data_IF_826606393340
#
_entry.id   IF_826606393340
#
_cell.length_a   1.000
_cell.length_b   1.000
_cell.length_c   1.000
_cell.angle_alpha   90.00
_cell.angle_beta   90.00
_cell.angle_gamma   90.00
#
_symmetry.space_group_name_H-M   'P 1'
#
loop_
_entity.id
_entity.type
_entity.pdbx_description
1 polymer ?
#
# COMPACT_ATOMS: atom_id res chain seq x y z
N UNK A 1 -21.14 5.00 -6.69
CA UNK A 1 -19.30 5.65 -7.02
C UNK A 1 -19.39 6.60 -8.03
N UNK A 2 -18.89 7.51 -7.66
CA UNK A 2 -18.51 8.61 -8.67
C UNK A 2 -17.62 8.21 -9.56
N UNK A 3 -17.24 8.91 -10.52
CA UNK A 3 -16.33 8.41 -12.04
C UNK A 3 -14.68 8.91 -11.76
N UNK A 4 -14.66 9.43 -10.40
CA UNK A 4 -13.37 9.72 -9.78
C UNK A 4 -12.82 8.00 -9.60
N UNK A 5 -13.49 7.38 -9.42
CA UNK A 5 -13.24 5.61 -9.42
C UNK A 5 -13.39 4.89 -10.26
N UNK A 6 -12.76 5.52 -11.77
CA UNK A 6 -12.28 5.00 -12.76
C UNK A 6 -11.15 4.20 -12.58
N UNK A 7 -12.08 2.74 -11.78
CA UNK A 7 -10.66 1.85 -11.54
C UNK A 7 -10.10 1.65 -12.83
N UNK A 8 -8.95 1.71 -12.79
CA UNK A 8 -8.05 1.21 -14.33
C UNK A 8 -7.66 -0.27 -14.44
N UNK A 9 -7.51 -0.76 -12.98
CA UNK A 9 -7.21 -1.83 -12.33
C UNK A 9 -8.10 -3.09 -12.94
N UNK A 10 -7.22 -4.11 -13.20
CA UNK A 10 -8.03 -6.05 -13.35
C UNK A 10 -8.11 -6.02 -12.73
N UNK A 11 -8.61 -7.49 -12.48
CA UNK A 11 -9.33 -8.41 -11.60
C UNK A 11 -7.43 -8.80 -10.98
N UNK A 12 -6.66 -9.39 -11.57
CA UNK A 12 -5.06 -9.87 -11.41
C UNK A 12 -4.47 -8.46 -10.64
N UNK A 13 -4.65 -7.37 -11.11
CA UNK A 13 -3.66 -6.12 -10.41
C UNK A 13 -4.46 -6.18 -8.99
N UNK A 14 -5.65 -6.42 -8.95
CA UNK A 14 -6.44 -5.83 -7.21
C UNK A 14 -6.21 -7.04 -6.63
N UNK A 15 -6.15 -8.25 -7.01
CA UNK A 15 -6.14 -9.16 -6.08
C UNK A 15 -4.12 -9.52 -5.85
N UNK A 16 -3.56 -9.35 -6.86
CA UNK A 16 -2.21 -8.88 -6.67
C UNK A 16 -1.63 -8.11 -5.11
N UNK A 17 -2.06 -6.81 -5.78
CA UNK A 17 -2.42 -6.03 -4.51
C UNK A 17 -2.82 -6.75 -3.17
N UNK A 18 -3.84 -7.21 -3.03
CA UNK A 18 -4.20 -7.48 -1.72
C UNK A 18 -3.24 -8.74 -1.41
N UNK A 19 -3.25 -9.48 -2.02
CA UNK A 19 -1.95 -10.61 -1.43
C UNK A 19 -0.42 -9.45 -1.21
N UNK A 20 -0.31 -9.40 -2.14
CA UNK A 20 0.98 -7.94 -1.97
C UNK A 20 0.98 -7.25 -0.64
N UNK A 21 -0.17 -6.52 -0.16
CA UNK A 21 -0.53 -6.07 1.01
C UNK A 21 -0.66 -6.76 2.29
N UNK A 22 -1.29 -7.65 1.74
CA UNK A 22 -0.98 -8.68 3.05
C UNK A 22 0.46 -9.24 3.43
N UNK A 23 1.34 -9.81 2.04
CA UNK A 23 2.46 -10.28 2.65
C UNK A 23 3.30 -9.09 2.94
N UNK A 24 3.32 -7.98 2.93
CA UNK A 24 4.08 -6.65 2.92
C UNK A 24 3.89 -6.80 4.47
N UNK A 25 2.59 -6.54 4.88
CA UNK A 25 2.25 -6.24 6.29
C UNK A 25 3.44 -7.61 7.46
N UNK A 26 2.68 -8.48 6.75
CA UNK A 26 3.51 -9.75 7.96
C UNK A 26 5.32 -9.71 7.16
N UNK A 27 5.40 -9.00 6.59
CA UNK A 27 7.18 -8.92 6.51
C UNK A 27 7.40 -7.61 7.89
N UNK A 28 6.74 -6.70 7.58
CA UNK A 28 7.06 -5.48 8.53
C UNK A 28 6.83 -6.23 9.89
N UNK A 29 5.67 -7.00 10.50
CA UNK A 29 5.77 -7.06 11.80
C UNK A 29 6.69 -7.81 12.19
N UNK A 30 6.75 -8.49 11.17
CA UNK A 30 8.01 -9.69 11.76
C UNK A 30 9.57 -8.93 11.93
N UNK A 31 9.62 -8.18 10.67
CA UNK A 31 11.09 -7.70 10.30
C UNK A 31 11.59 -6.47 11.50
N UNK A 32 10.05 -5.72 11.47
CA UNK A 32 10.06 -4.85 12.58
C UNK A 32 10.64 -5.55 14.22
N UNK A 33 9.72 -6.36 14.43
CA UNK A 33 10.20 -7.30 15.73
C UNK A 33 11.57 -7.46 15.73
N UNK A 34 12.00 -7.79 15.04
CA UNK A 34 13.67 -8.09 15.03
C UNK A 34 14.38 -6.94 14.98
N UNK A 35 14.06 -5.95 14.09
CA UNK A 35 15.16 -4.62 14.08
C UNK A 35 14.93 -4.07 15.87
N UNK A 36 13.95 -3.65 15.76
CA UNK A 36 13.61 -2.83 17.43
C UNK A 36 12.93 -4.03 18.23
N UNK A 37 13.66 -4.85 18.54
CA UNK A 37 13.16 -6.19 19.51
C UNK A 37 13.07 -5.55 20.99
N UNK A 38 13.79 -4.48 21.53
CA UNK A 38 13.67 -3.84 23.08
C UNK A 38 12.12 -2.96 23.03
N UNK A 39 11.95 -2.39 21.72
CA UNK A 39 10.66 -1.63 21.70
C UNK A 39 9.94 -1.94 21.71
N UNK A 40 9.68 -3.63 20.83
CA UNK A 40 8.64 -4.30 20.06
C UNK A 40 8.60 -5.67 20.87
N UNK A 41 9.49 -5.85 22.19
CA UNK A 41 9.35 -7.11 23.03
C UNK A 41 7.79 -7.96 22.97
N UNK A 42 7.30 -7.67 23.00
CA UNK A 42 5.24 -7.90 22.87
C UNK A 42 5.29 -8.86 21.73
N UNK A 43 5.89 -8.19 20.80
CA UNK A 43 5.21 -8.49 19.24
C UNK A 43 6.22 -9.89 19.30
N UNK A 44 7.39 -9.96 19.59
CA UNK A 44 7.82 -10.74 19.44
C UNK A 44 7.45 -12.21 20.42
N UNK A 45 7.65 -12.02 21.58
CA UNK A 45 6.67 -13.01 22.72
C UNK A 45 5.23 -13.11 21.77
N UNK A 46 4.42 -12.72 20.80
CA UNK A 46 2.95 -13.17 20.61
C UNK A 46 3.55 -14.17 19.54
N UNK A 47 4.66 -13.84 18.82
CA UNK A 47 5.04 -14.83 17.58
C UNK A 47 5.99 -15.70 18.03
N UNK A 48 5.92 -16.07 19.00
CA UNK A 48 6.55 -17.20 19.42
C UNK A 48 8.37 -17.03 19.79
N UNK A 49 8.37 -15.69 20.27
CA UNK A 49 10.12 -15.71 20.43
C UNK A 49 10.74 -15.57 18.85
N UNK A 50 11.95 -14.96 18.88
CA UNK A 50 13.08 -15.13 18.03
C UNK A 50 12.75 -16.09 16.51
N UNK A 51 12.80 -17.56 17.13
CA UNK A 51 12.57 -18.32 16.40
C UNK A 51 11.31 -18.31 15.51
N UNK A 52 10.26 -17.90 16.30
CA UNK A 52 9.07 -18.31 15.72
C UNK A 52 8.92 -16.65 15.03
N UNK A 53 9.25 -15.66 15.00
CA UNK A 53 9.47 -14.05 14.57
C UNK A 53 10.42 -14.78 12.77
N UNK A 54 11.51 -15.41 13.20
CA UNK A 54 12.47 -15.46 12.31
C UNK A 54 12.09 -16.58 11.19
N UNK A 55 10.97 -17.39 11.53
CA UNK A 55 10.20 -18.14 10.68
C UNK A 55 9.10 -17.75 9.99
N UNK A 56 8.37 -16.82 10.63
CA UNK A 56 7.22 -15.88 9.96
C UNK A 56 8.17 -15.14 9.15
N UNK A 57 8.85 -14.29 9.20
CA UNK A 57 9.32 -13.67 8.39
C UNK A 57 9.74 -14.17 6.93
N UNK A 58 10.63 -15.79 7.26
CA UNK A 58 10.82 -16.26 6.12
C UNK A 58 9.79 -16.88 5.39
N UNK A 59 9.17 -17.31 5.86
CA UNK A 59 7.72 -18.25 5.11
C UNK A 59 7.12 -16.61 4.26
N UNK A 60 7.02 -15.08 4.83
CA UNK A 60 6.62 -14.41 3.90
C UNK A 60 7.53 -13.79 2.75
N UNK A 61 9.08 -14.30 3.45
CA UNK A 61 10.01 -13.57 2.15
C UNK A 61 9.71 -14.57 1.00
N UNK A 62 9.72 -15.68 1.47
CA UNK A 62 8.71 -16.81 -0.11
C UNK A 62 8.00 -16.09 -0.61
N UNK A 63 6.63 -15.67 0.20
CA UNK A 63 5.57 -14.92 -0.35
C UNK A 63 5.86 -13.91 -1.83
N UNK A 64 6.75 -12.87 -0.85
CA UNK A 64 7.54 -11.97 -1.77
C UNK A 64 8.19 -12.30 -2.70
N UNK A 65 9.20 -13.30 -2.56
CA UNK A 65 9.81 -13.56 -3.57
C UNK A 65 8.84 -14.53 -4.92
N UNK A 66 7.36 -14.86 -4.80
CA UNK A 66 6.78 -15.39 -5.66
C UNK A 66 5.59 -14.59 -6.55
N UNK A 67 5.25 -13.32 -5.26
CA UNK A 67 4.95 -12.58 -5.86
C UNK A 67 6.02 -11.80 -6.76
N UNK A 68 6.86 -11.09 -6.32
CA UNK A 68 7.55 -10.43 -7.18
C UNK A 68 8.24 -11.21 -8.68
N UNK A 69 8.34 -12.48 -8.57
CA UNK A 69 8.66 -13.51 -9.81
C UNK A 69 7.59 -13.18 -10.50
N UNK A 70 6.20 -13.64 -9.91
CA UNK A 70 4.81 -14.12 -10.93
C UNK A 70 4.80 -12.24 -11.70
N UNK A 71 4.89 -11.29 -10.58
CA UNK A 71 4.68 -9.85 -11.40
C UNK A 71 5.25 -9.63 -12.45
N UNK A 72 6.63 -9.81 -12.53
CA UNK A 72 7.90 -9.54 -13.47
C UNK A 72 7.86 -10.50 -14.45
N UNK A 73 7.52 -11.50 -14.27
CA UNK A 73 6.75 -12.81 -15.29
C UNK A 73 5.71 -12.12 -16.36
N UNK A 74 4.37 -11.89 -15.55
CA UNK A 74 3.65 -10.78 -16.06
C UNK A 74 3.90 -9.64 -16.89
N UNK A 75 4.10 -9.26 -16.37
CA UNK A 75 5.23 -7.90 -17.38
C UNK A 75 5.57 -7.87 -18.86
N UNK A 76 6.69 -9.06 -18.44
CA UNK A 76 7.64 -9.31 -19.45
C UNK A 76 6.68 -10.16 -20.83
N UNK A 77 5.79 -11.02 -19.91
CA UNK A 77 5.06 -12.22 -21.18
C UNK A 77 4.12 -11.65 -22.05
N UNK A 78 2.64 -10.47 -21.12
CA UNK A 78 1.88 -10.30 -21.72
C UNK A 78 1.79 -8.62 -22.28
N UNK A 79 1.16 -8.51 -23.73
CA UNK A 79 0.95 -7.81 -23.87
C UNK A 79 0.63 -6.36 -23.02
N UNK A 80 -1.07 -6.54 -22.09
CA UNK A 80 -1.12 -5.68 -20.66
C UNK A 80 -0.16 -5.54 -20.20
N UNK A 81 0.85 -6.08 -19.44
CA UNK A 81 2.00 -5.94 -18.57
C UNK A 81 3.23 -4.97 -19.66
N UNK A 82 3.26 -5.45 -20.61
CA UNK A 82 4.36 -4.43 -21.14
C UNK A 82 3.55 -2.99 -21.74
N UNK A 83 2.44 -3.03 -21.85
CA UNK A 83 1.51 -1.67 -22.13
C UNK A 83 1.62 -0.64 -21.09
N UNK A 84 1.36 -1.36 -19.90
CA UNK A 84 1.55 -0.74 -18.65
C UNK A 84 2.72 -0.26 -18.08
N UNK A 85 3.61 -1.25 -18.38
CA UNK A 85 5.18 -0.68 -17.75
C UNK A 85 6.04 0.65 -19.00
N UNK A 86 5.28 0.22 -20.07
CA UNK A 86 5.31 1.76 -21.20
C UNK A 86 4.98 3.48 -20.46
N UNK A 87 3.36 2.61 -19.91
CA UNK A 87 2.48 4.01 -19.45
C UNK A 87 3.11 4.34 -18.32
N UNK A 88 4.09 3.49 -17.32
CA UNK A 88 4.79 3.66 -16.12
C UNK A 88 5.90 4.93 -15.75
N UNK A 89 7.15 4.51 -17.21
CA UNK A 89 8.09 4.90 -17.73
C UNK A 89 7.89 6.38 -17.88
N UNK A 90 8.55 7.33 -16.64
CA UNK A 90 8.71 8.89 -16.25
C UNK A 90 9.23 9.26 -18.04
N UNK A 91 8.28 10.24 -18.24
CA UNK A 91 8.63 10.72 -19.51
C UNK A 91 9.17 12.62 -19.37
N UNK A 92 9.92 13.09 -20.57
CA UNK A 92 10.04 14.57 -19.90
C UNK A 92 8.88 15.39 -19.58
N UNK A 93 7.97 15.11 -19.86
CA UNK A 93 6.28 15.52 -19.64
C UNK A 93 5.99 15.56 -17.75
N UNK A 94 6.79 14.78 -17.29
CA UNK A 94 6.81 14.28 -16.20
C UNK A 94 7.93 15.17 -14.88
N UNK A 95 8.35 15.88 -15.70
CA UNK A 95 9.46 16.60 -15.44
C UNK A 95 9.00 18.03 -15.25
N UNK A 96 8.49 18.40 -16.49
CA UNK A 96 7.77 19.58 -16.86
C UNK A 96 6.69 19.89 -15.95
N UNK A 97 5.75 18.52 -15.40
CA UNK A 97 4.60 18.73 -14.05
C UNK A 97 5.03 19.14 -13.25
N UNK A 98 6.61 18.35 -12.75
CA UNK A 98 7.36 18.67 -11.44
C UNK A 98 7.49 20.09 -11.39
N UNK A 99 8.20 20.47 -11.89
CA UNK A 99 8.87 22.24 -12.23
C UNK A 99 7.55 22.90 -12.04
N UNK A 100 6.39 22.84 -12.69
CA UNK A 100 5.14 23.57 -12.08
C UNK A 100 4.70 23.54 -11.19
N UNK A 101 4.65 22.07 -10.77
CA UNK A 101 3.71 21.99 -9.80
C UNK A 101 4.62 22.72 -8.31
N UNK A 102 6.13 22.81 -8.28
CA UNK A 102 6.82 23.32 -7.56
C UNK A 102 6.74 25.44 -7.61
N UNK A 103 6.57 25.83 -8.60
CA UNK A 103 6.17 26.74 -9.10
C UNK A 103 4.78 27.39 -8.51
N UNK A 104 3.77 26.59 -8.63
CA UNK A 104 2.45 27.06 -8.40
C UNK A 104 2.63 26.68 -6.72
N UNK A 105 3.32 25.56 -6.12
CA UNK A 105 3.48 25.73 -4.41
C UNK A 105 3.99 26.92 -4.23
N UNK A 106 5.32 27.58 -4.66
CA UNK A 106 5.87 28.63 -4.98
C UNK A 106 4.80 30.01 -5.09
N UNK A 107 3.42 29.67 -5.01
CA UNK A 107 2.83 30.88 -5.79
C UNK A 107 3.37 31.62 -7.00
N UNK A 108 4.33 30.99 -8.06
CA UNK A 108 4.85 31.47 -8.93
C UNK A 108 4.32 30.87 -10.18
N UNK A 109 2.81 30.12 -10.42
CA UNK A 109 1.60 29.48 -11.30
C UNK A 109 0.77 29.68 -10.73
N UNK A 110 -0.60 29.99 -11.65
CA UNK A 110 -1.50 30.17 -10.95
C UNK A 110 -2.73 28.81 -10.89
N UNK A 111 -1.63 27.89 -11.78
CA UNK A 111 -2.27 26.57 -12.05
C UNK A 111 -0.91 25.35 -11.75
N UNK A 112 -1.57 24.28 -11.43
CA UNK A 112 -0.71 22.73 -11.09
C UNK A 112 -0.75 22.15 -13.33
N UNK A 113 0.28 22.01 -13.30
CA UNK A 113 0.27 21.11 -14.27
C UNK A 113 -0.87 19.63 -14.51
N UNK A 114 -1.36 19.72 -15.94
CA UNK A 114 -2.48 18.46 -16.05
C UNK A 114 -2.03 17.44 -15.39
N UNK A 115 -0.80 16.97 -16.07
CA UNK A 115 0.20 15.75 -15.37
C UNK A 115 0.55 15.57 -13.78
N UNK A 116 0.30 16.69 -13.28
CA UNK A 116 0.31 16.59 -11.60
C UNK A 116 -1.11 16.41 -11.04
N UNK A 117 -2.58 16.31 -12.27
CA UNK A 117 -4.25 16.89 -11.46
C UNK A 117 -4.40 15.55 -11.39
N UNK A 118 -4.13 14.59 -10.93
CA UNK A 118 -4.34 13.09 -10.26
C UNK A 118 -5.88 13.12 -9.68
N UNK A 119 -6.27 14.19 -9.22
CA UNK A 119 -7.43 13.72 -8.42
C UNK A 119 -8.12 16.04 -8.76
N UNK A 120 -7.73 16.60 -9.89
CA UNK A 120 -8.35 17.64 -10.19
C UNK A 120 -8.60 18.42 -11.25
N UNK A 121 -8.41 17.49 -11.86
CA UNK A 121 -9.11 17.22 -13.64
C UNK A 121 -10.33 17.32 -13.65
N UNK A 122 -10.93 18.18 -14.81
CA UNK A 122 -12.40 18.49 -14.78
C UNK A 122 -13.48 17.19 -15.67
N UNK A 123 -12.88 16.64 -16.53
CA UNK A 123 -13.55 15.00 -17.38
C UNK A 123 -12.51 14.29 -16.46
N UNK A 124 -13.09 12.43 -16.81
CA UNK A 124 -12.33 11.98 -16.34
C UNK A 124 -11.13 11.39 -17.65
N UNK A 125 -11.75 11.83 -18.65
CA UNK A 125 -10.49 11.45 -19.76
C UNK A 125 -9.24 12.57 -19.63
N UNK A 126 -9.02 13.57 -18.73
CA UNK A 126 -8.43 14.74 -18.60
C UNK A 126 -7.54 14.21 -17.54
N UNK A 127 -7.97 13.45 -16.54
CA UNK A 127 -7.18 12.58 -15.60
C UNK A 127 -6.18 11.95 -16.06
N UNK A 128 -4.78 12.29 -15.78
CA UNK A 128 -3.62 11.64 -16.11
C UNK A 128 -4.18 9.83 -14.89
N UNK A 129 -3.83 8.55 -15.77
CA UNK A 129 -3.91 7.72 -15.02
C UNK A 129 -2.85 7.36 -13.26
N UNK A 130 -1.86 7.95 -13.93
CA UNK A 130 -0.46 8.39 -12.74
C UNK A 130 -0.08 9.31 -12.75
N UNK A 131 -0.08 10.62 -12.16
CA UNK A 131 0.71 11.43 -12.18
C UNK A 131 1.64 11.07 -12.13
N UNK A 132 3.15 12.36 -12.32
CA UNK A 132 4.42 12.14 -11.99
C UNK A 132 4.77 11.48 -10.78
N UNK A 133 4.30 11.90 -9.51
CA UNK A 133 4.23 11.37 -8.01
C UNK A 133 3.96 10.20 -7.63
N UNK A 134 2.30 9.43 -8.32
CA UNK A 134 2.32 7.77 -8.63
C UNK A 134 3.09 7.64 -9.41
N UNK A 135 4.02 8.24 -10.26
CA UNK A 135 4.95 6.94 -11.02
C UNK A 135 6.24 7.05 -10.26
N UNK A 136 6.37 8.11 -9.74
CA UNK A 136 7.63 7.77 -8.56
C UNK A 136 7.10 7.11 -7.82
N UNK A 137 5.85 6.79 -6.69
CA UNK A 137 5.91 6.21 -5.52
C UNK A 137 5.84 4.80 -6.29
N UNK A 138 5.52 3.93 -7.53
CA UNK A 138 5.42 2.87 -8.34
C UNK A 138 7.08 2.42 -8.55
N UNK A 139 7.43 3.52 -8.73
CA UNK A 139 8.94 3.04 -9.26
C UNK A 139 9.78 2.69 -7.68
N UNK A 140 9.35 3.53 -6.62
CA UNK A 140 10.01 3.28 -5.09
C UNK A 140 9.79 1.84 -4.64
N UNK A 141 8.41 1.79 -4.86
CA UNK A 141 8.19 0.24 -4.27
C UNK A 141 8.94 -0.62 -5.05
N UNK A 142 8.53 -0.72 -6.51
CA UNK A 142 9.26 -1.48 -7.67
C UNK A 142 10.91 -1.80 -7.20
N UNK A 143 11.51 -0.55 -6.62
CA UNK A 143 12.78 -1.12 -7.14
C UNK A 143 12.82 -1.75 -5.47
N UNK A 144 12.70 -1.04 -4.20
CA UNK A 144 12.88 -1.40 -2.73
C UNK A 144 12.26 -2.60 -2.24
N UNK A 145 11.09 -2.99 -3.33
CA UNK A 145 10.97 -4.74 -3.05
C UNK A 145 11.72 -5.96 -3.84
N UNK A 146 12.24 -5.37 -4.79
CA UNK A 146 13.10 -6.01 -5.58
C UNK A 146 15.03 -6.06 -4.84
N UNK A 147 15.33 -5.08 -3.97
CA UNK A 147 16.21 -4.72 -3.54
C UNK A 147 15.89 -5.72 -2.23
N UNK A 148 14.70 -5.49 -1.69
CA UNK A 148 14.80 -6.52 -0.57
C UNK A 148 14.48 -8.00 -0.41
N UNK A 149 13.56 -8.21 -1.42
CA UNK A 149 14.26 -9.69 -1.82
C UNK A 149 15.68 -10.17 -2.21
N UNK A 150 16.36 -9.26 -3.18
CA UNK A 150 17.82 -9.98 -3.36
C UNK A 150 18.47 -9.48 -2.09
N UNK A 151 18.67 -8.58 -1.17
CA UNK A 151 19.36 -8.79 0.05
C UNK A 151 18.93 -9.95 1.24
N UNK A 152 17.24 -9.84 1.34
CA UNK A 152 16.83 -11.05 2.35
C UNK A 152 17.45 -12.19 1.17
N UNK A 153 17.29 -13.09 0.09
CA UNK A 153 18.53 -14.04 -0.73
C UNK A 153 19.78 -14.39 0.08
N UNK A 154 20.40 -13.04 0.32
CA UNK A 154 21.68 -13.28 0.53
C UNK A 154 21.98 -13.37 1.64
N UNK A 155 21.12 -12.70 2.62
CA UNK A 155 21.43 -12.61 4.47
C UNK A 155 20.25 -14.32 4.72
N UNK A 156 20.21 -14.75 3.67
CA UNK A 156 19.27 -15.66 3.94
C UNK A 156 19.83 -17.00 4.77
N UNK A 157 21.25 -17.01 4.79
CA UNK A 157 21.94 -18.23 5.04
C UNK A 157 23.72 -17.51 5.78
N UNK A 158 23.58 -16.56 6.71
CA UNK A 158 24.44 -15.54 7.33
C UNK A 158 25.62 -16.51 7.08
N UNK A 159 25.50 -17.61 8.27
CA UNK A 159 26.86 -18.81 7.71
C UNK A 159 27.20 -18.84 6.40
N UNK A 160 27.00 -18.61 5.31
CA UNK A 160 27.27 -19.02 3.97
C UNK A 160 27.67 -17.83 3.50
N UNK A 161 27.12 -16.64 3.52
CA UNK A 161 27.48 -15.16 3.04
C UNK A 161 29.02 -15.11 4.03
N UNK A 162 29.02 -15.26 5.19
CA UNK A 162 30.51 -15.12 5.70
C UNK A 162 31.60 -16.32 5.44
N UNK A 163 31.01 -17.31 4.97
CA UNK A 163 31.85 -18.44 4.18
C UNK A 163 32.40 -17.85 2.68
N UNK A 164 31.29 -17.42 1.85
CA UNK A 164 31.28 -16.81 0.60
C UNK A 164 32.14 -15.83 0.31
N UNK A 165 32.28 -14.62 1.48
CA UNK A 165 32.82 -13.22 1.31
C UNK A 165 34.38 -13.24 2.39
N UNK A 166 34.91 -14.67 2.77
CA UNK A 166 35.51 -14.45 3.50
C UNK A 166 35.71 -13.58 4.85
N UNK A 167 34.55 -12.83 5.29
CA UNK A 167 34.71 -11.78 6.51
C UNK A 167 33.34 -11.66 6.91
N UNK A 168 33.39 -11.31 8.13
CA UNK A 168 32.00 -11.21 9.13
C UNK A 168 31.56 -9.92 8.88
N UNK A 169 32.75 -9.04 8.89
CA UNK A 169 32.10 -7.64 8.13
C UNK A 169 30.95 -7.23 6.74
N UNK A 170 31.94 -7.80 5.87
CA UNK A 170 30.88 -8.24 4.55
C UNK A 170 29.53 -8.53 4.32
N UNK A 171 29.16 -9.93 5.83
CA UNK A 171 28.00 -10.33 6.28
C UNK A 171 27.00 -9.60 6.97
N UNK A 172 27.71 -8.69 7.84
CA UNK A 172 27.20 -7.46 8.20
C UNK A 172 26.67 -6.56 7.98
N UNK A 173 26.95 -6.14 6.77
CA UNK A 173 27.07 -4.89 6.27
C UNK A 173 25.08 -5.08 5.13
N UNK A 174 25.78 -6.52 4.83
CA UNK A 174 24.55 -6.60 4.14
C UNK A 174 23.01 -7.02 5.17
N UNK A 175 23.50 -7.36 5.98
CA UNK A 175 21.99 -7.31 7.17
C UNK A 175 21.66 -5.80 7.39
N UNK A 176 22.51 -5.16 7.47
CA UNK A 176 22.27 -3.52 8.02
C UNK A 176 21.73 -2.86 7.07
N UNK A 177 21.94 -3.61 5.73
CA UNK A 177 21.81 -2.75 4.28
C UNK A 177 20.08 -3.24 4.27
N UNK A 178 19.97 -4.75 4.60
CA UNK A 178 18.49 -5.44 4.42
C UNK A 178 17.66 -4.30 5.64
N UNK A 179 18.04 -3.99 6.66
CA UNK A 179 17.35 -3.95 7.56
C UNK A 179 16.91 -1.97 7.22
N UNK A 180 18.05 -1.15 6.76
CA UNK A 180 17.94 -0.09 6.10
C UNK A 180 16.74 0.02 5.03
N UNK A 181 16.88 -0.45 4.25
CA UNK A 181 16.37 -0.80 3.14
C UNK A 181 14.16 -0.85 3.87
N UNK A 182 14.41 -2.07 4.65
CA UNK A 182 13.00 -2.06 5.51
C UNK A 182 12.23 -1.10 6.23
N UNK A 183 13.42 0.13 6.42
CA UNK A 183 13.34 1.30 7.28
C UNK A 183 12.61 2.40 6.18
N UNK A 184 13.18 2.32 4.84
CA UNK A 184 13.11 3.56 3.87
C UNK A 184 11.50 2.89 3.01
N UNK A 185 11.41 1.54 3.21
CA UNK A 185 10.32 0.82 2.91
C UNK A 185 8.53 1.15 3.71
N UNK A 186 9.27 1.37 4.79
CA UNK A 186 7.99 1.23 5.57
C UNK A 186 8.07 2.73 5.80
N UNK A 187 8.15 3.96 5.89
CA UNK A 187 8.19 5.40 5.47
C UNK A 187 7.22 5.42 4.18
N UNK A 188 7.51 4.68 2.98
CA UNK A 188 7.38 4.90 1.80
C UNK A 188 5.34 3.58 2.34
N UNK A 189 5.31 3.13 3.06
CA UNK A 189 4.21 1.85 3.51
C UNK A 189 3.58 2.94 4.39
N UNK A 190 3.89 3.60 5.09
CA UNK A 190 2.94 4.56 6.05
C UNK A 190 2.55 5.53 5.47
N UNK A 191 2.79 6.52 4.50
CA UNK A 191 2.96 7.64 3.83
C UNK A 191 1.60 6.71 2.74
N UNK A 192 1.61 6.10 2.20
CA UNK A 192 0.79 5.33 0.96
C UNK A 192 -0.41 4.39 1.97
N UNK A 193 -0.75 4.45 3.44
CA UNK A 193 -1.81 4.18 4.24
C UNK A 193 -2.26 5.36 4.60
N UNK A 194 -1.59 6.68 4.46
CA UNK A 194 -2.20 7.84 5.01
C UNK A 194 -2.73 8.37 3.59
N UNK A 195 -2.31 8.35 2.34
CA UNK A 195 -2.58 9.21 1.68
C UNK A 195 -3.86 8.56 0.85
N UNK A 196 -4.06 7.13 1.11
CA UNK A 196 -5.05 6.81 0.57
C UNK A 196 -6.41 5.81 1.40
N UNK A 197 -5.90 5.83 2.30
CA UNK A 197 -6.73 5.55 3.67
C UNK A 197 -7.67 7.01 3.78
N UNK A 198 -6.94 7.70 3.76
CA UNK A 198 -7.58 9.72 4.26
C UNK A 198 -7.40 10.55 3.69
N UNK A 199 -7.35 10.25 2.25
CA UNK A 199 -7.86 11.28 1.22
C UNK A 199 -9.03 11.92 0.94
N UNK A 200 -9.39 12.86 1.29
CA UNK A 200 -11.13 13.71 1.17
C UNK A 200 -11.54 12.76 0.77
N UNK A 201 -11.30 13.00 -1.09
CA UNK A 201 -12.21 12.35 -1.83
C UNK A 201 -13.09 11.03 -1.84
N UNK A 202 -11.78 10.00 -0.71
CA UNK A 202 -11.90 8.39 -0.78
C UNK A 202 -12.16 7.94 0.34
N UNK A 203 -12.04 9.09 1.53
CA UNK A 203 -12.65 8.58 2.70
C UNK A 203 -13.21 7.51 3.45
N UNK A 204 -13.06 6.63 3.96
CA UNK A 204 -11.95 5.93 4.86
C UNK A 204 -11.37 5.00 3.91
N UNK A 205 -11.37 4.92 2.43
CA UNK A 205 -10.65 4.02 1.72
C UNK A 205 -11.14 4.60 0.23
N UNK A 206 -9.58 4.10 -0.74
CA UNK A 206 -9.77 4.16 -1.93
C UNK A 206 -9.88 2.93 -2.13
N UNK A 207 -10.98 2.83 -2.82
CA UNK A 207 -11.46 1.50 -3.44
C UNK A 207 -11.00 0.89 -4.61
N UNK A 208 -10.79 1.93 -5.53
CA UNK A 208 -9.42 1.73 -6.71
C UNK A 208 -8.85 0.18 -6.73
N UNK A 209 -8.00 0.17 -5.31
CA UNK A 209 -7.27 -0.93 -5.51
C UNK A 209 -7.98 -2.02 -4.92
N UNK A 210 -9.02 -2.66 -5.11
CA UNK A 210 -9.66 -3.64 -4.47
C UNK A 210 -11.08 -4.05 -5.63
N UNK A 211 -11.73 -2.63 -6.30
CA UNK A 211 -12.48 -2.96 -7.19
C UNK A 211 -12.00 -2.70 -8.77
N UNK A 212 -11.82 -4.26 -9.38
CA UNK A 212 -11.53 -3.71 -10.89
C UNK A 212 -12.79 -3.32 -11.97
N UNK A 213 -11.60 -2.29 -12.88
CA UNK A 213 -12.80 -1.68 -13.75
C UNK A 213 -14.11 -2.30 -14.06
N UNK A 214 -13.64 -3.46 -14.33
CA UNK A 214 -15.11 -4.22 -15.23
C UNK A 214 -16.71 -4.34 -14.29
N UNK A 215 -16.14 -3.75 -12.92
CA UNK A 215 -17.55 -3.77 -12.00
C UNK A 215 -17.90 -2.61 -11.47
N UNK A 216 -17.14 -1.33 -12.61
CA UNK A 216 -17.36 -0.17 -12.45
C UNK A 216 -18.38 0.27 -13.08
N UNK A 217 -19.68 1.07 -13.09
CA UNK A 217 -20.70 1.33 -14.29
C UNK A 217 -19.49 2.07 -14.83
N UNK A 218 -19.72 2.19 -16.22
CA UNK A 218 -19.66 3.54 -17.25
C UNK A 218 -20.04 4.88 -16.95
N UNK A 219 -21.09 4.94 -16.62
CA UNK A 219 -21.97 6.45 -16.66
C UNK A 219 -22.94 5.83 -15.04
N UNK A 220 -23.23 6.89 -14.24
CA UNK A 220 -24.42 7.16 -13.43
C UNK A 220 -25.54 7.87 -14.73
N UNK A 221 -26.44 7.83 -14.74
CA UNK A 221 -27.93 8.23 -15.65
C UNK A 221 -27.34 8.60 -17.01
N UNK A 222 -28.56 8.82 -17.70
CA UNK A 222 -28.91 8.99 -19.11
C UNK A 222 -28.08 10.42 -19.62
N UNK A 223 -27.26 11.02 -18.72
CA UNK A 223 -26.53 11.98 -19.47
C UNK A 223 -25.15 11.98 -20.20
N UNK A 224 -25.16 12.63 -21.55
CA UNK A 224 -24.39 12.48 -22.24
C UNK A 224 -23.19 13.68 -22.40
N UNK A 225 -24.17 14.39 -21.27
CA UNK A 225 -23.67 15.99 -20.83
C UNK A 225 -23.20 16.03 -19.51
N UNK A 226 -22.62 14.83 -18.92
CA UNK A 226 -21.81 15.23 -17.22
C UNK A 226 -21.01 15.66 -17.49
N UNK A 227 -20.96 17.08 -17.43
CA UNK A 227 -19.40 17.88 -17.42
C UNK A 227 -18.75 17.65 -15.86
N UNK A 228 -18.18 16.82 -15.93
CA UNK A 228 -17.76 16.36 -14.11
C UNK A 228 -16.84 14.97 -14.14
N UNK A 229 -16.16 15.14 -13.33
CA UNK A 229 -15.53 14.28 -12.57
C UNK A 229 -16.68 13.56 -11.09
N UNK A 230 -17.55 14.01 -11.47
CA UNK A 230 -18.85 13.59 -9.66
C UNK A 230 -17.68 13.85 -8.37
N UNK A 231 -16.57 14.83 -8.58
CA UNK A 231 -16.04 15.39 -7.55
C UNK A 231 -16.88 16.37 -6.46
N UNK A 232 -17.75 17.17 -6.93
CA UNK A 232 -18.16 18.12 -7.13
C UNK A 232 -19.55 17.83 -6.80
N UNK A 233 -20.19 16.96 -6.43
CA UNK A 233 -21.52 16.25 -5.91
C UNK A 233 -20.94 15.78 -4.19
N UNK A 234 -19.92 15.39 -4.18
CA UNK A 234 -19.73 15.06 -2.98
C UNK A 234 -19.31 15.90 -2.00
N UNK A 235 -19.62 15.44 -0.41
CA UNK A 235 -19.66 16.33 0.90
C UNK A 235 -18.13 15.57 1.36
N UNK A 236 -17.84 16.65 2.44
CA UNK A 236 -16.67 15.89 2.77
C UNK A 236 -17.15 15.44 4.39
N UNK A 237 -16.86 13.92 4.86
CA UNK A 237 -17.41 13.37 5.49
C UNK A 237 -16.97 13.97 7.14
N UNK A 238 -17.87 14.43 7.92
CA UNK A 238 -18.06 15.03 9.43
C UNK A 238 -16.66 14.56 10.15
N UNK A 239 -15.88 13.44 10.15
CA UNK A 239 -14.95 13.07 11.20
C UNK A 239 -14.07 13.29 9.90
N UNK A 240 -13.85 13.47 8.94
CA UNK A 240 -12.97 12.86 8.21
C UNK A 240 -11.53 14.13 8.64
N UNK A 241 -11.79 15.66 8.53
CA UNK A 241 -10.51 16.31 9.55
C UNK A 241 -9.75 16.11 10.25
N UNK A 242 -10.67 15.55 11.30
CA UNK A 242 -9.99 15.18 12.80
C UNK A 242 -9.07 13.78 12.46
N UNK A 243 -10.12 13.00 11.69
CA UNK A 243 -8.95 11.92 11.70
C UNK A 243 -8.15 11.69 10.61
N UNK A 244 -8.00 12.41 9.81
CA UNK A 244 -6.65 13.02 9.20
C UNK A 244 -6.01 13.89 9.44
N UNK A 245 -6.14 14.43 10.43
CA UNK A 245 -4.97 15.37 10.88
C UNK A 245 -4.48 14.21 11.98
N UNK A 246 -4.85 13.59 13.22
CA UNK A 246 -4.78 12.91 13.95
C UNK A 246 -4.08 11.66 13.36
N UNK A 247 -4.23 10.72 12.32
CA UNK A 247 -3.61 9.83 11.61
C UNK A 247 -2.17 10.93 10.73
N UNK A 248 -2.46 11.66 10.08
CA UNK A 248 -1.29 12.23 10.14
C UNK A 248 -0.20 12.54 10.90
N UNK A 249 -0.75 12.86 12.21
CA UNK A 249 0.36 13.10 13.63
C UNK A 249 1.37 11.96 13.81
N UNK A 250 0.24 10.62 13.93
CA UNK A 250 0.67 9.69 14.17
C UNK A 250 1.83 8.99 13.35
N UNK A 251 1.38 9.12 11.60
CA UNK A 251 2.56 8.57 11.03
C UNK A 251 3.38 9.56 10.52
N UNK A 252 3.62 11.01 11.53
CA UNK A 252 4.97 11.42 11.66
C UNK A 252 6.03 10.98 12.82
N UNK A 253 5.01 10.83 13.69
CA UNK A 253 5.63 10.68 14.90
C UNK A 253 6.09 9.21 15.01
N UNK A 254 5.14 7.64 14.31
CA UNK A 254 5.93 6.75 13.73
C UNK A 254 7.15 6.88 13.19
N UNK A 255 7.30 7.09 11.63
CA UNK A 255 8.38 7.40 10.88
C UNK A 255 9.44 7.93 11.90
N UNK A 256 9.70 9.29 12.55
CA UNK A 256 10.32 10.08 13.02
C UNK A 256 11.36 9.36 13.96
N UNK A 257 10.51 8.53 15.05
CA UNK A 257 11.36 7.74 15.99
C UNK A 257 11.58 6.24 15.68
N UNK A 258 11.25 5.50 14.50
CA UNK A 258 11.47 4.44 13.63
C UNK A 258 13.00 5.05 13.14
N UNK A 259 12.88 6.15 12.30
CA UNK A 259 14.23 6.51 11.95
C UNK A 259 15.16 7.23 12.86
N UNK A 260 14.69 7.75 13.93
CA UNK A 260 16.03 7.98 15.36
C UNK A 260 16.37 6.79 15.73
N UNK A 261 15.49 6.21 16.11
CA UNK A 261 15.98 4.39 16.68
C UNK A 261 16.85 3.87 15.65
N UNK A 262 16.68 3.99 14.14
CA UNK A 262 17.66 3.32 13.45
C UNK A 262 18.74 3.80 13.50
N UNK A 263 18.86 4.84 13.68
CA UNK A 263 20.24 5.78 14.03
C UNK A 263 21.13 5.43 15.19
N UNK A 264 20.31 5.08 15.94
CA UNK A 264 21.07 5.19 17.94
C UNK A 264 20.97 3.53 18.29
N UNK A 265 20.36 2.48 17.56
CA UNK A 265 19.79 1.29 17.97
C UNK A 265 20.26 0.15 16.40
N UNK A 266 21.94 -0.27 16.48
CA UNK A 266 21.89 -0.93 15.43
C UNK A 266 21.37 -1.95 15.04
N UNK A 267 20.17 -2.82 16.28
CA UNK A 267 19.83 -3.65 16.20
C UNK A 267 20.25 -5.09 15.92
N UNK A 268 21.75 -4.66 16.11
CA UNK A 268 22.09 -6.41 15.89
C UNK A 268 23.64 -6.17 16.45
N UNK A 269 24.66 -6.87 16.61
CA UNK A 269 23.44 -8.77 17.24
C UNK A 269 22.24 -8.52 17.70
N UNK A 270 20.99 -8.81 17.78
CA UNK A 270 19.83 -9.17 18.04
C UNK A 270 20.55 -9.53 19.42
N UNK A 271 20.28 -8.75 20.61
CA UNK A 271 19.94 -9.17 22.00
C UNK A 271 19.36 -10.73 21.87
N UNK A 272 20.29 -11.84 23.10
CA UNK A 272 19.41 -12.85 23.56
C UNK A 272 19.19 -12.34 24.74
N UNK A 273 18.86 -11.57 25.04
CA UNK A 273 18.50 -11.11 26.59
C UNK A 273 17.58 -9.65 26.41
N UNK A 274 16.48 -9.55 26.60
CA UNK A 274 15.76 -8.18 26.38
C UNK A 274 16.38 -6.95 27.68
N UNK A 275 17.16 -5.96 27.07
CA UNK A 275 17.92 -4.61 27.57
C UNK A 275 16.77 -3.90 28.07
N UNK A 276 15.83 -3.86 28.70
CA UNK A 276 15.15 -2.58 29.55
C UNK A 276 16.28 -1.62 29.91
N UNK A 277 17.08 -0.71 29.24
CA UNK A 277 17.77 0.16 30.01
C UNK A 277 16.73 1.49 30.11
N UNK A 278 16.34 1.53 31.24
CA UNK A 278 15.04 3.03 31.13
C UNK A 278 15.54 4.25 31.58
N UNK A 279 16.21 4.77 29.81
CA UNK A 279 16.12 6.41 29.72
C UNK A 279 14.65 6.70 29.63
N UNK A 280 14.46 8.18 29.63
CA UNK A 280 13.14 8.47 29.35
C UNK A 280 13.10 8.95 28.10
N UNK A 281 14.65 8.78 27.51
CA UNK A 281 14.50 9.15 25.83
C UNK A 281 14.19 7.94 25.07
N UNK A 282 14.43 6.42 25.42
CA UNK A 282 14.29 5.04 25.42
C UNK A 282 12.89 4.83 25.66
N UNK A 283 12.40 5.85 26.49
CA UNK A 283 10.58 5.13 26.25
C UNK A 283 9.93 5.97 25.26
N UNK A 284 10.34 7.52 25.25
CA UNK A 284 10.15 8.48 24.03
C UNK A 284 10.21 7.19 22.50
N UNK A 285 10.85 6.84 22.55
CA UNK A 285 11.24 6.02 21.46
C UNK A 285 10.18 4.37 21.14
N UNK A 286 10.27 3.90 22.28
CA UNK A 286 9.37 2.48 22.96
C UNK A 286 7.98 3.33 22.60
N UNK A 287 7.11 4.02 22.84
CA UNK A 287 6.13 4.86 22.59
C UNK A 287 5.70 4.54 21.21
N UNK A 288 6.71 5.81 20.43
CA UNK A 288 6.74 6.10 19.23
C UNK A 288 6.97 4.95 18.02
N UNK A 289 8.10 4.07 18.25
CA UNK A 289 7.57 2.92 17.65
C UNK A 289 6.85 2.18 17.35
N UNK A 290 5.95 2.13 18.35
CA UNK A 290 4.75 1.74 18.78
C UNK A 290 3.15 2.28 18.01
N UNK A 291 3.26 3.24 18.26
CA UNK A 291 2.30 4.13 17.45
C UNK A 291 2.72 3.98 15.86
N UNK A 292 4.12 3.68 15.51
CA UNK A 292 4.38 2.99 14.05
C UNK A 292 3.69 1.72 13.41
N UNK A 293 3.39 1.07 14.95
CA UNK A 293 3.39 -0.52 14.69
C UNK A 293 1.33 0.05 14.64
N UNK A 294 1.08 0.61 15.18
CA UNK A 294 -0.32 1.17 15.11
C UNK A 294 -0.37 1.47 13.81
N UNK A 295 -0.17 2.33 13.61
CA UNK A 295 -0.22 2.51 11.69
C UNK A 295 -0.37 2.06 11.05
N UNK A 296 0.79 0.90 10.82
CA UNK A 296 0.49 -0.64 10.18
C UNK A 296 -0.54 -1.37 10.16
N UNK A 297 -0.94 -1.35 11.68
CA UNK A 297 -1.92 -2.12 12.11
C UNK A 297 -3.45 -1.82 11.71
N UNK A 298 -3.63 -0.22 11.41
CA UNK A 298 -4.73 0.56 10.84
C UNK A 298 -5.21 0.48 9.21
N UNK A 299 -3.39 -0.21 8.97
CA UNK A 299 -3.25 0.12 7.36
C UNK A 299 -3.78 -1.50 6.88
N UNK A 300 -3.64 -2.40 7.93
CA UNK A 300 -3.98 -3.45 7.67
C UNK A 300 -4.99 -4.16 7.58
N UNK A 301 -5.97 -3.15 8.41
CA UNK A 301 -7.61 -2.97 8.70
C UNK A 301 -8.24 -2.60 7.58
N UNK A 302 -7.45 -1.53 7.00
CA UNK A 302 -8.11 -1.01 5.55
C UNK A 302 -8.26 -2.03 4.62
N UNK A 303 -6.48 -2.76 4.14
CA UNK A 303 -6.95 -3.40 3.42
C UNK A 303 -7.85 -4.33 3.25
N UNK A 304 -8.01 -4.83 4.79
CA UNK A 304 -8.83 -6.62 4.90
C UNK A 304 -10.36 -5.53 4.74
N UNK A 305 -10.50 -4.65 5.26
CA UNK A 305 -11.70 -3.75 4.84
C UNK A 305 -12.36 -3.40 3.49
N UNK A 306 -11.29 -2.97 2.74
CA UNK A 306 -11.27 -2.94 1.23
C UNK A 306 -11.67 -4.12 0.75
N UNK A 307 -10.73 -5.32 0.61
CA UNK A 307 -11.67 -6.59 0.29
C UNK A 307 -12.94 -7.02 1.03
N UNK A 308 -13.32 -6.85 1.67
CA UNK A 308 -14.55 -7.06 1.90
C UNK A 308 -15.88 -5.85 1.16
N UNK A 309 -15.57 -4.58 1.31
CA UNK A 309 -16.38 -4.05 0.22
C UNK A 309 -16.42 -4.51 -1.06
N UNK A 310 -15.21 -4.99 -1.48
CA UNK A 310 -15.14 -5.70 -2.70
C UNK A 310 -16.20 -6.65 -2.80
N UNK A 311 -16.14 -8.06 -1.98
CA UNK A 311 -16.74 -9.20 -1.91
C UNK A 311 -18.41 -8.58 -1.46
N UNK A 312 -18.94 -7.59 -0.84
CA UNK A 312 -20.11 -7.01 -0.85
C UNK A 312 -20.32 -6.68 -2.51
N UNK A 313 -19.92 -5.71 -2.90
CA UNK A 313 -19.90 -5.56 -4.12
C UNK A 313 -20.56 -5.99 -5.46
N UNK A 314 -19.33 -7.24 -5.36
CA UNK A 314 -19.55 -8.77 -5.97
C UNK A 314 -20.79 -9.65 -5.85
N UNK A 315 -21.36 -9.62 -4.73
CA UNK A 315 -22.71 -10.14 -4.42
C UNK A 315 -24.24 -8.94 -4.73
N UNK A 316 -23.93 -7.53 -4.80
CA UNK A 316 -24.77 -6.53 -5.34
C UNK A 316 -24.84 -6.99 -6.54
N UNK A 317 -24.00 -6.99 -7.06
CA UNK A 317 -23.94 -7.30 -8.85
C UNK A 317 -24.48 -8.42 -9.23
N UNK A 318 -24.25 -9.66 -8.66
CA UNK A 318 -24.57 -10.73 -8.76
C UNK A 318 -26.13 -10.88 -8.57
N UNK A 319 -26.70 -10.42 -7.20
CA UNK A 319 -28.53 -9.93 -7.29
C UNK A 319 -29.22 -9.44 -8.12
N UNK A 320 -28.27 -8.09 -8.67
CA UNK A 320 -29.07 -7.61 -9.52
C UNK A 320 -29.34 -8.07 -11.09
N UNK A 321 -27.93 -9.12 -11.32
CA UNK A 321 -27.91 -10.33 -12.66
C UNK A 321 -28.85 -11.27 -12.72
N UNK A 322 -28.88 -11.42 -10.86
CA UNK A 322 -29.98 -13.02 -11.57
C UNK A 322 -31.67 -12.51 -11.27
N UNK A 323 -32.05 -10.91 -11.09
CA UNK A 323 -33.38 -10.64 -10.83
C UNK A 323 -34.04 -10.98 -9.81
N UNK A 324 -34.59 -10.79 -9.25
CA UNK A 324 -35.78 -10.94 -8.67
C UNK A 324 -36.24 -12.45 -9.23
N UNK A 325 -36.17 -13.24 -8.66
CA UNK A 325 -36.36 -14.75 -8.94
C UNK A 325 -37.60 -15.34 -9.53
N UNK A 326 -37.89 -15.56 -10.77
CA UNK A 326 -39.34 -15.64 -11.25
C UNK A 326 -40.24 -16.67 -9.98
N UNK A 327 -40.84 -16.32 -9.11
CA UNK A 327 -41.55 -17.60 -8.67
C UNK A 327 -43.15 -17.57 -9.78
N UNK A 328 -42.67 -18.04 -10.88
CA UNK A 328 -43.84 -19.27 -11.56
C UNK A 328 -44.67 -20.02 -10.47
N UNK A 329 -45.29 -19.04 -10.37
CA UNK A 329 -46.72 -19.90 -9.69
C UNK A 329 -47.67 -19.40 -10.97
N UNK A 330 -47.54 -20.57 -11.57
CA UNK A 330 -48.55 -20.16 -12.94
C UNK A 330 -49.99 -20.32 -12.50
N UNK A 331 -50.98 -19.92 -12.28
CA UNK A 331 -52.46 -20.42 -11.92
C UNK A 331 -52.93 -20.58 -13.82
N UNK A 332 -52.69 -21.60 -13.67
CA UNK A 332 -53.99 -21.95 -14.86
C UNK A 332 -54.66 -23.35 -14.50
N UNK A 333 -55.97 -22.96 -13.79
CA UNK A 333 -57.09 -24.00 -14.44
C UNK A 333 -58.36 -23.05 -14.90
N UNK A 334 -58.89 -22.95 -15.85
CA UNK A 334 -59.47 -23.44 -17.04
C UNK A 334 -61.05 -22.59 -16.92
N UNK A 335 -61.23 -21.89 -18.39
CA UNK A 335 -62.37 -21.61 -18.81
C UNK A 335 -63.47 -23.03 -18.81
N UNK A 336 -64.88 -23.08 -18.80
CA UNK A 336 -66.06 -23.40 -19.22
C UNK A 336 -66.07 -24.75 -18.44
N UNK A 337 -67.55 -24.55 -17.34
CA UNK A 337 -68.81 -24.99 -17.53
C UNK A 337 -69.93 -24.14 -16.61
#
# INVERSE_FOLDING_TARGET
MTNLDHGKFTRMTTTFHSLLALDVFALFFTGYALMFNDHLWWLLVLMGGNVGVVAVHRLAGLGLIALVVFWMVMMLITDTGRSNFREIVPTREDVDAFVQDVKFMLGRADERHPNARQFAGYESDEVPLLSYVGKGVVFIFAIELTLLVVSGLLIWSKSGLMQYFATRTAAMAFVVFHGLLGIIMLMGVMFHIFEHGFHPAFYPLETKAFIPRRMIPESHADDADADGTGIEELSLASSWNKVANLMGVLVVIGITSVMTASIVDEGYPVPRELHLEGSPFDLLLTIGINVGIFVLFVGLVLSLYGNVVRRRWERQLREEREGPAATDGGDVSSAED
#
